data_IF_905102197462
#
_entry.id   IF_905102197462
#
_cell.length_a   1.000
_cell.length_b   1.000
_cell.length_c   1.000
_cell.angle_alpha   90.00
_cell.angle_beta   90.00
_cell.angle_gamma   90.00
#
_symmetry.space_group_name_H-M   'P 1'
#
loop_
_entity.id
_entity.type
_entity.pdbx_description
1 polymer ?
#
# COMPACT_ATOMS: atom_id res chain seq x y z
N UNK A 1 30.07 10.24 13.22
CA UNK A 1 29.94 11.33 12.36
C UNK A 1 29.50 11.15 11.12
N UNK A 2 28.94 9.95 10.55
CA UNK A 2 28.16 9.91 9.37
C UNK A 2 26.64 9.42 9.50
N UNK A 3 26.46 10.03 10.87
CA UNK A 3 24.80 9.70 11.04
C UNK A 3 24.32 10.71 11.28
N UNK A 4 24.92 12.41 11.48
CA UNK A 4 24.61 13.33 11.85
C UNK A 4 24.31 13.82 10.56
N UNK A 5 25.20 13.85 9.40
CA UNK A 5 24.78 14.45 8.17
C UNK A 5 23.61 14.12 7.00
N UNK A 6 23.09 13.08 7.65
CA UNK A 6 21.97 12.42 6.79
C UNK A 6 20.26 12.48 7.27
N UNK A 7 20.56 14.15 7.87
CA UNK A 7 19.01 14.29 8.29
C UNK A 7 18.29 14.64 7.41
N UNK A 8 18.54 14.93 6.07
CA UNK A 8 17.94 15.21 4.86
C UNK A 8 17.81 13.95 3.90
N UNK A 9 17.18 14.40 2.37
CA UNK A 9 16.44 13.67 1.76
C UNK A 9 16.93 11.98 1.47
N UNK A 10 18.31 11.82 1.77
CA UNK A 10 19.63 10.94 1.46
C UNK A 10 18.77 9.64 2.35
N UNK A 11 19.34 10.28 3.53
CA UNK A 11 19.14 8.94 4.41
C UNK A 11 17.17 8.45 4.41
N UNK A 12 16.60 9.38 3.74
CA UNK A 12 15.37 8.93 3.76
C UNK A 12 15.14 7.56 2.70
N UNK A 13 15.95 7.77 1.67
CA UNK A 13 15.68 6.46 0.58
C UNK A 13 16.75 5.45 1.01
N UNK A 14 17.92 5.69 1.20
CA UNK A 14 18.87 4.49 1.27
C UNK A 14 18.47 3.58 1.83
N UNK A 15 18.03 3.86 3.51
CA UNK A 15 17.88 2.86 4.30
C UNK A 15 16.36 2.53 4.39
N UNK A 16 15.72 2.85 3.73
CA UNK A 16 13.98 2.77 3.77
C UNK A 16 13.43 1.41 2.68
N UNK A 17 14.66 1.49 1.53
CA UNK A 17 13.98 0.15 0.82
C UNK A 17 14.68 -0.90 0.94
N UNK A 18 14.25 -2.32 1.22
CA UNK A 18 14.49 -3.42 1.21
C UNK A 18 14.35 -4.32 0.20
N UNK A 19 14.73 -5.56 0.14
CA UNK A 19 14.54 -6.39 -0.55
C UNK A 19 13.81 -7.20 -0.70
N UNK A 20 12.96 -7.66 -1.81
CA UNK A 20 11.98 -8.51 -1.42
C UNK A 20 11.20 -9.11 -2.67
N UNK A 21 10.39 -10.68 -2.64
CA UNK A 21 9.64 -10.89 -3.54
C UNK A 21 8.31 -11.41 -3.08
N UNK A 22 7.38 -11.25 -3.38
CA UNK A 22 5.96 -11.80 -3.34
C UNK A 22 5.18 -12.73 -4.42
N UNK A 23 4.34 -13.41 -4.09
CA UNK A 23 4.20 -14.07 -5.34
C UNK A 23 2.71 -14.69 -4.73
N UNK A 24 1.14 -14.59 -5.55
CA UNK A 24 0.41 -15.14 -4.99
C UNK A 24 -0.55 -16.55 -6.39
N UNK A 25 -0.90 -16.90 -5.62
CA UNK A 25 -1.23 -17.97 -6.91
C UNK A 25 -3.21 -17.73 -6.89
N UNK A 26 -3.87 -17.42 -7.81
CA UNK A 26 -5.61 -17.16 -8.18
C UNK A 26 -5.45 -18.48 -9.06
N UNK A 27 -7.10 -18.95 -7.98
CA UNK A 27 -7.50 -20.33 -8.60
C UNK A 27 -9.14 -19.60 -8.99
N UNK A 28 -9.94 -20.67 -9.99
CA UNK A 28 -11.47 -20.65 -9.86
C UNK A 28 -12.02 -21.06 -9.24
N UNK A 29 -12.98 -20.48 -8.44
CA UNK A 29 -13.59 -21.30 -7.93
C UNK A 29 -14.99 -21.59 -7.82
N UNK A 30 -16.14 -22.12 -7.64
CA UNK A 30 -16.92 -22.56 -7.78
C UNK A 30 -18.32 -21.71 -7.24
N UNK A 31 -17.66 -21.25 -5.70
CA UNK A 31 -18.80 -19.93 -4.81
C UNK A 31 -18.14 -18.61 -5.81
N UNK A 32 -19.33 -18.17 -6.10
CA UNK A 32 -19.30 -16.33 -6.41
C UNK A 32 -18.66 -16.07 -5.24
N UNK A 33 -17.02 -15.55 -5.52
CA UNK A 33 -16.40 -14.41 -4.37
C UNK A 33 -16.87 -13.20 -4.47
N UNK A 34 -17.18 -12.03 -4.05
CA UNK A 34 -17.22 -10.70 -4.39
C UNK A 34 -15.84 -10.00 -4.30
N UNK A 35 -15.40 -9.91 -5.72
CA UNK A 35 -14.05 -8.99 -5.47
C UNK A 35 -14.67 -7.56 -6.48
N UNK A 36 -13.86 -6.54 -6.22
CA UNK A 36 -14.05 -5.04 -6.80
C UNK A 36 -12.33 -4.76 -7.39
N UNK A 37 -12.35 -4.28 -8.06
CA UNK A 37 -10.64 -3.38 -8.34
C UNK A 37 -10.97 -1.86 -9.03
N UNK A 38 -10.04 -0.98 -8.59
CA UNK A 38 -10.05 0.65 -9.47
C UNK A 38 -8.69 0.70 -9.37
N UNK A 39 -8.10 1.09 -10.09
CA UNK A 39 -6.43 1.52 -11.30
C UNK A 39 -7.16 2.78 -11.75
N UNK A 40 -6.32 3.80 -11.07
CA UNK A 40 -5.46 4.93 -11.46
C UNK A 40 -4.60 5.79 -11.75
N UNK A 41 -4.75 6.35 -12.87
CA UNK A 41 -2.91 7.04 -13.17
C UNK A 41 -2.98 8.34 -13.54
N UNK A 42 -2.11 9.03 -13.32
CA UNK A 42 -1.98 10.79 -13.35
C UNK A 42 0.10 11.02 -13.54
N UNK A 43 -0.29 11.19 -15.04
CA UNK A 43 0.90 11.17 -15.96
C UNK A 43 1.69 12.22 -15.68
N UNK A 44 0.76 13.10 -15.11
CA UNK A 44 1.79 15.05 -15.07
C UNK A 44 2.88 14.97 -14.24
N UNK A 45 1.95 14.42 -12.47
CA UNK A 45 2.70 14.42 -11.54
C UNK A 45 4.03 13.24 -11.63
N UNK A 46 4.11 12.62 -12.58
CA UNK A 46 5.45 11.61 -12.66
C UNK A 46 6.76 12.25 -12.85
N UNK A 47 6.54 13.34 -13.16
CA UNK A 47 8.13 13.79 -12.42
C UNK A 47 7.99 14.11 -10.95
N UNK A 48 7.64 13.92 -10.36
CA UNK A 48 7.74 13.47 -8.98
C UNK A 48 8.09 12.04 -8.20
N UNK A 49 8.48 11.47 -8.99
CA UNK A 49 8.90 9.65 -8.76
C UNK A 49 9.25 9.28 -10.04
N UNK A 50 10.54 9.30 -10.54
CA UNK A 50 11.29 9.20 -11.74
C UNK A 50 12.26 7.81 -11.25
N UNK A 51 12.88 7.22 -12.35
CA UNK A 51 14.50 6.20 -12.33
C UNK A 51 14.13 5.86 -13.77
N UNK A 52 15.28 7.22 -14.28
CA UNK A 52 15.99 7.23 -15.29
C UNK A 52 16.40 6.04 -16.11
N UNK A 53 17.26 5.51 -17.14
CA UNK A 53 18.11 4.06 -17.22
C UNK A 53 19.36 4.63 -16.91
N UNK A 54 20.39 3.74 -16.01
CA UNK A 54 21.09 4.17 -15.73
C UNK A 54 21.46 5.20 -14.35
N UNK A 55 20.39 5.56 -13.74
CA UNK A 55 20.63 6.47 -12.86
C UNK A 55 19.64 5.79 -11.52
N UNK A 56 19.60 6.96 -10.38
CA UNK A 56 19.02 6.75 -9.40
C UNK A 56 17.27 6.66 -9.19
N UNK A 57 16.78 6.26 -7.90
CA UNK A 57 15.50 7.04 -8.11
C UNK A 57 15.38 8.11 -7.75
N UNK A 58 15.17 8.78 -8.10
CA UNK A 58 14.72 10.46 -7.89
C UNK A 58 13.38 10.73 -7.45
N UNK A 59 12.97 11.35 -6.51
CA UNK A 59 11.46 11.63 -6.08
C UNK A 59 11.35 12.95 -4.68
N UNK A 60 10.41 13.59 -5.48
CA UNK A 60 9.88 14.30 -3.97
C UNK A 60 8.99 14.01 -3.18
N UNK A 61 10.06 13.69 -1.93
CA UNK A 61 9.10 13.18 -0.71
C UNK A 61 7.69 13.50 -0.46
N UNK A 62 7.76 15.02 -0.48
CA UNK A 62 6.57 15.57 0.03
C UNK A 62 5.81 15.47 -1.27
N UNK A 63 5.73 15.81 -2.37
CA UNK A 63 4.81 15.36 -3.42
C UNK A 63 4.25 13.67 -3.34
N UNK A 64 4.97 12.66 -3.54
CA UNK A 64 4.75 11.45 -3.41
C UNK A 64 3.68 11.52 -1.79
N UNK A 65 3.96 12.02 -0.90
CA UNK A 65 3.59 11.81 0.65
C UNK A 65 2.25 12.47 0.27
N UNK A 66 1.95 13.54 -0.21
CA UNK A 66 0.88 14.24 -0.26
C UNK A 66 -0.48 13.75 -1.31
N UNK A 67 0.41 13.13 -2.35
CA UNK A 67 -0.16 12.30 -3.43
C UNK A 67 -0.95 11.19 -2.75
N UNK A 68 -0.24 10.19 -1.71
CA UNK A 68 -0.87 8.68 -1.42
C UNK A 68 -2.01 9.40 -0.14
N UNK A 69 -1.62 10.01 0.44
CA UNK A 69 -2.33 10.81 1.82
C UNK A 69 -4.15 10.89 1.26
N UNK A 70 -4.22 11.19 -0.61
CA UNK A 70 -4.84 12.04 -0.98
C UNK A 70 -5.69 10.75 -1.75
N UNK A 71 -4.66 10.17 -2.52
CA UNK A 71 -5.37 9.34 -3.25
C UNK A 71 -5.54 8.01 -3.02
N UNK A 72 -4.92 7.12 -2.09
CA UNK A 72 -5.17 5.79 -1.39
C UNK A 72 -6.77 6.33 -0.66
N UNK A 73 -6.91 6.96 0.09
CA UNK A 73 -7.68 6.91 1.13
C UNK A 73 -9.44 6.94 -0.08
N UNK A 74 -8.95 7.77 -1.58
CA UNK A 74 -10.18 7.98 -2.20
C UNK A 74 -10.51 6.30 -3.06
N UNK A 75 -9.73 5.87 -3.53
CA UNK A 75 -9.40 5.20 -4.59
C UNK A 75 -9.86 3.39 -3.60
N UNK A 76 -10.10 3.41 -2.53
CA UNK A 76 -10.35 2.68 -1.44
C UNK A 76 -11.70 2.77 -1.25
N UNK A 77 -12.45 3.82 -1.02
CA UNK A 77 -14.04 4.47 -1.22
C UNK A 77 -14.49 4.41 -2.34
N UNK A 78 -13.62 4.25 -3.47
CA UNK A 78 -14.33 4.39 -4.89
C UNK A 78 -14.61 2.56 -4.96
N UNK A 79 -13.76 1.53 -4.68
CA UNK A 79 -13.98 0.16 -4.52
C UNK A 79 -15.14 -0.43 -3.31
N UNK A 80 -14.43 0.08 -2.11
CA UNK A 80 -16.07 0.05 -1.29
C UNK A 80 -17.36 0.35 -1.85
N UNK A 81 -17.53 1.38 -2.61
CA UNK A 81 -18.58 2.07 -2.96
C UNK A 81 -19.24 0.70 -4.23
N UNK A 82 -18.57 0.48 -4.74
CA UNK A 82 -18.44 -0.51 -5.78
C UNK A 82 -19.11 -1.81 -5.31
N UNK A 83 -18.14 -2.06 -4.14
CA UNK A 83 -18.45 -3.64 -3.56
C UNK A 83 -19.53 -3.06 -2.57
N UNK A 84 -20.17 -2.20 -2.45
CA UNK A 84 -21.50 -1.89 -1.40
C UNK A 84 -21.13 -2.39 -0.25
N UNK A 85 -19.75 -2.13 -0.06
CA UNK A 85 -19.48 -2.49 1.89
C UNK A 85 -19.03 -1.54 2.21
N UNK A 86 -19.19 -0.95 3.37
CA UNK A 86 -18.70 0.09 4.32
C UNK A 86 -17.35 -0.16 4.76
N UNK A 87 -16.91 0.81 5.14
CA UNK A 87 -15.41 0.79 5.24
C UNK A 87 -15.56 0.35 6.95
N UNK A 88 -16.24 0.76 7.92
CA UNK A 88 -16.43 -0.11 9.17
C UNK A 88 -16.94 -1.89 9.12
N UNK A 89 -16.84 -2.27 7.98
CA UNK A 89 -16.96 -3.57 7.71
C UNK A 89 -16.01 -4.31 7.29
N UNK A 90 -14.74 -3.53 7.03
CA UNK A 90 -13.44 -3.91 6.47
C UNK A 90 -12.97 -4.64 7.76
N UNK A 91 -12.37 -5.98 7.99
CA UNK A 91 -11.38 -6.35 8.97
C UNK A 91 -10.04 -6.25 8.61
N UNK A 92 -9.04 -6.06 7.20
CA UNK A 92 -8.10 -5.66 7.11
C UNK A 92 -8.09 -5.05 5.87
N UNK A 93 -6.76 -3.34 5.80
CA UNK A 93 -6.41 -3.15 4.81
C UNK A 93 -5.07 -3.37 4.75
N UNK A 94 -4.68 -4.06 3.69
CA UNK A 94 -3.17 -4.50 3.61
C UNK A 94 -2.73 -3.44 2.47
N UNK A 95 -1.97 -2.43 3.13
CA UNK A 95 -1.32 -1.35 2.40
C UNK A 95 -0.19 -1.30 1.77
N UNK A 96 0.31 -0.99 0.91
CA UNK A 96 1.91 -0.91 0.14
C UNK A 96 2.79 -0.16 1.60
N UNK A 97 3.63 -0.84 1.79
CA UNK A 97 4.57 -0.21 3.03
C UNK A 97 5.53 0.98 2.78
N UNK A 98 5.24 1.91 2.41
CA UNK A 98 6.23 2.83 1.54
C UNK A 98 6.29 3.50 2.76
N UNK A 99 5.66 4.21 3.62
CA UNK A 99 5.99 4.73 5.07
C UNK A 99 4.89 4.52 6.35
N UNK A 100 5.47 4.59 7.58
CA UNK A 100 4.34 4.08 8.94
C UNK A 100 3.44 5.71 8.75
N UNK A 101 3.68 6.60 8.34
CA UNK A 101 3.33 7.85 8.66
C UNK A 101 1.94 8.01 6.85
N UNK A 102 1.85 7.50 6.56
CA UNK A 102 1.19 7.55 4.97
C UNK A 102 0.02 6.19 5.58
N UNK A 103 0.40 4.95 6.19
CA UNK A 103 -0.43 4.31 6.85
C UNK A 103 -1.54 4.62 7.80
N UNK A 104 -0.88 5.80 8.37
CA UNK A 104 -1.77 6.25 9.79
C UNK A 104 -2.68 7.36 9.38
N UNK A 105 -2.18 7.78 8.50
CA UNK A 105 -2.74 9.15 7.24
C UNK A 105 -3.77 8.73 6.74
N UNK A 106 -3.70 7.62 6.02
CA UNK A 106 -5.07 6.84 5.22
C UNK A 106 -5.89 6.10 6.13
N UNK A 107 -5.94 5.74 7.45
CA UNK A 107 -6.31 5.06 8.84
C UNK A 107 -7.27 6.22 8.91
N UNK A 108 -6.62 7.49 9.47
CA UNK A 108 -7.21 8.19 9.57
C UNK A 108 -8.39 9.09 8.70
N UNK A 109 -8.50 9.45 7.75
CA UNK A 109 -8.74 9.81 6.58
C UNK A 109 -9.92 8.78 6.55
N UNK A 110 -9.49 7.25 6.18
CA UNK A 110 -10.92 6.48 6.11
C UNK A 110 -12.07 6.17 7.51
N UNK A 111 -11.21 7.50 8.71
CA UNK A 111 -12.02 7.01 10.07
C UNK A 111 -11.85 6.06 10.49
N UNK A 112 -10.64 4.59 9.94
CA UNK A 112 -10.92 3.43 10.61
C UNK A 112 -10.46 3.03 12.00
N UNK A 113 -10.60 2.40 12.17
CA UNK A 113 -9.53 1.99 13.48
C UNK A 113 -8.38 1.53 13.03
N UNK A 114 -6.68 2.03 13.64
CA UNK A 114 -5.51 1.60 13.27
C UNK A 114 -5.42 -0.45 13.11
N UNK A 115 -5.47 -0.64 14.08
CA UNK A 115 -5.45 -2.24 14.52
C UNK A 115 -6.17 -2.61 13.31
N UNK A 116 -6.71 -2.10 12.31
CA UNK A 116 -7.21 -2.80 10.95
C UNK A 116 -6.24 -2.75 9.61
N UNK A 117 -4.79 -1.63 9.73
CA UNK A 117 -3.78 -1.81 9.32
C UNK A 117 -2.72 -2.40 9.79
N UNK A 118 -2.64 -3.62 9.48
CA UNK A 118 -1.33 -4.54 9.59
C UNK A 118 -0.22 -3.81 9.25
N UNK A 119 1.13 -3.92 9.54
CA UNK A 119 2.25 -3.15 9.53
C UNK A 119 3.85 -4.20 9.54
N UNK A 120 4.74 -4.00 8.66
CA UNK A 120 5.77 -4.70 8.95
C UNK A 120 7.21 -4.20 8.47
N UNK A 121 6.59 -2.87 7.68
CA UNK A 121 7.74 -1.99 7.40
C UNK A 121 9.14 -1.60 8.35
N UNK A 122 8.76 -1.79 9.60
CA UNK A 122 9.64 -1.38 10.56
C UNK A 122 10.97 -2.65 10.19
N UNK A 123 10.16 -3.88 9.92
CA UNK A 123 11.28 -5.51 9.51
C UNK A 123 12.00 -5.54 8.35
N UNK A 124 11.10 -5.05 7.29
CA UNK A 124 11.41 -4.99 6.11
C UNK A 124 12.02 -3.78 5.11
N UNK A 125 11.39 -2.80 5.97
CA UNK A 125 11.32 -1.43 4.75
C UNK A 125 10.56 -1.79 3.76
N UNK A 126 10.50 -0.50 2.73
CA UNK A 126 9.73 -0.57 1.80
C UNK A 126 10.44 -1.33 0.47
N UNK A 127 9.88 -3.16 0.36
CA UNK A 127 10.06 -3.83 -0.72
C UNK A 127 9.34 -3.62 -1.80
N UNK A 128 8.75 -1.90 -1.75
CA UNK A 128 8.34 -1.81 -3.63
C UNK A 128 7.15 -2.50 -3.64
N UNK A 129 6.97 -3.14 -5.06
CA UNK A 129 5.74 -4.25 -5.57
C UNK A 129 5.51 -5.73 -4.13
N UNK A 130 6.60 -5.77 -3.99
CA UNK A 130 6.40 -7.15 -3.06
C UNK A 130 6.17 -6.91 -1.35
N UNK A 131 5.92 -5.31 -1.50
CA UNK A 131 5.12 -5.32 0.10
C UNK A 131 3.88 -5.93 0.67
N UNK A 132 2.78 -5.63 -0.38
CA UNK A 132 1.56 -5.83 0.03
C UNK A 132 1.82 -7.57 0.32
N UNK A 133 2.23 -8.21 -1.29
CA UNK A 133 1.81 -10.00 -0.72
C UNK A 133 2.81 -10.23 0.11
N UNK A 134 3.42 -9.71 0.61
CA UNK A 134 4.31 -10.19 1.96
C UNK A 134 3.93 -10.10 3.06
N UNK A 135 3.51 -9.03 3.61
CA UNK A 135 2.43 -8.84 4.58
C UNK A 135 1.13 -9.13 4.32
N UNK A 136 0.44 -9.49 3.69
CA UNK A 136 -0.55 -10.85 3.28
C UNK A 136 -0.20 -11.89 3.47
N UNK A 137 0.97 -12.49 3.32
CA UNK A 137 1.47 -13.77 3.53
C UNK A 137 1.63 -13.63 5.55
N UNK A 138 2.56 -12.86 5.92
CA UNK A 138 2.68 -12.77 7.27
C UNK A 138 1.22 -12.71 8.32
N UNK A 139 0.37 -12.19 7.29
CA UNK A 139 -0.92 -11.83 8.25
C UNK A 139 -1.81 -13.35 7.80
N UNK A 140 -1.60 -14.05 7.12
CA UNK A 140 -2.03 -14.99 6.74
C UNK A 140 -1.72 -16.18 8.00
N UNK A 141 0.02 -16.27 7.93
CA UNK A 141 0.67 -17.35 8.59
C UNK A 141 0.00 -17.10 9.75
N UNK A 142 0.20 -15.44 10.53
CA UNK A 142 -0.05 -15.21 11.86
C UNK A 142 -1.54 -16.04 12.54
N UNK A 143 -2.47 -16.51 11.86
CA UNK A 143 -4.26 -17.33 12.08
C UNK A 143 -4.70 -15.88 11.96
N UNK A 144 -4.63 -14.80 11.28
CA UNK A 144 -5.02 -14.03 11.76
C UNK A 144 -6.31 -13.46 10.13
N UNK A 145 -5.57 -14.15 8.86
CA UNK A 145 -6.80 -14.07 8.21
C UNK A 145 -7.69 -15.62 8.42
N UNK A 146 -8.91 -15.04 8.47
CA UNK A 146 -10.22 -16.21 8.52
C UNK A 146 -10.85 -15.92 6.97
N UNK A 147 -11.26 -17.43 6.54
CA UNK A 147 -12.47 -17.53 5.69
C UNK A 147 -13.72 -16.42 6.06
N UNK A 148 -13.72 -15.71 4.78
CA UNK A 148 -14.98 -14.81 4.80
C UNK A 148 -15.08 -13.54 5.64
N UNK A 149 -13.82 -12.76 5.97
CA UNK A 149 -13.06 -11.69 6.24
C UNK A 149 -13.10 -11.06 4.89
N UNK A 150 -13.49 -9.47 4.93
CA UNK A 150 -13.47 -8.43 3.83
C UNK A 150 -12.42 -7.52 4.31
N UNK A 151 -11.19 -7.43 2.70
CA UNK A 151 -10.43 -7.09 3.02
C UNK A 151 -10.17 -6.12 2.23
N UNK A 152 -9.09 -5.38 1.53
CA UNK A 152 -8.83 -3.81 0.85
C UNK A 152 -7.50 -4.34 0.99
N UNK A 153 -6.30 -4.49 -0.45
CA UNK A 153 -5.26 -3.89 -0.57
C UNK A 153 -5.62 -2.71 -1.22
N UNK A 154 -4.28 -2.17 -1.11
CA UNK A 154 -4.22 -0.82 -2.12
C UNK A 154 -2.94 -0.56 -2.17
N UNK A 155 -2.09 -0.22 -3.50
CA UNK A 155 -0.81 -0.13 -3.06
C UNK A 155 -0.91 1.42 -3.95
N UNK A 156 0.61 2.08 -4.28
CA UNK A 156 0.93 3.31 -5.56
C UNK A 156 2.05 3.21 -5.22
N UNK A 157 2.32 4.37 -7.24
CA UNK A 157 3.86 4.31 -7.12
C UNK A 157 4.51 5.17 -8.43
N UNK A 158 5.37 5.26 -9.32
CA UNK A 158 5.73 5.86 -10.23
C UNK A 158 5.01 5.74 -11.42
N UNK A 159 4.59 6.79 -11.85
CA UNK A 159 3.48 6.78 -12.88
C UNK A 159 2.85 8.42 -13.00
N UNK A 160 2.26 8.76 -11.72
CA UNK A 160 1.89 8.31 -10.49
C UNK A 160 0.77 7.76 -11.24
N UNK A 161 0.79 6.22 -10.59
CA UNK A 161 -0.37 5.25 -10.65
C UNK A 161 -0.83 5.00 -9.09
N UNK A 162 -2.13 4.33 -9.04
CA UNK A 162 -2.85 3.79 -7.82
C UNK A 162 -3.90 3.43 -7.46
N UNK A 163 -4.16 2.18 -6.79
CA UNK A 163 -5.16 1.29 -7.00
C UNK A 163 -5.77 0.57 -5.65
N UNK A 164 -6.66 0.49 -5.50
CA UNK A 164 -7.50 -0.61 -4.69
C UNK A 164 -8.42 -1.84 -5.22
N UNK A 165 -8.10 -2.75 -4.04
CA UNK A 165 -8.71 -4.24 -4.62
C UNK A 165 -9.33 -4.63 -3.02
N UNK A 166 -10.87 -4.51 -3.39
CA UNK A 166 -11.37 -5.37 -2.39
C UNK A 166 -11.94 -6.96 -2.52
N UNK A 167 -11.20 -7.81 -1.58
CA UNK A 167 -12.18 -9.29 -1.88
C UNK A 167 -12.56 -10.04 -0.46
N UNK A 168 -13.03 -10.74 -0.97
CA UNK A 168 -13.22 -12.09 0.34
C UNK A 168 -12.24 -12.92 0.58
N UNK A 169 -11.99 -13.11 2.15
CA UNK A 169 -11.14 -13.78 2.27
C UNK A 169 -11.35 -15.34 1.99
#
# INVERSE_FOLDING_TARGET
EMQRSLVGSEMCIRDRFGDGAGAVVLTAEEQETKACEKIHSDGEKGVSLTCEKGTYLQMDGRAVFQFALSRVPEVIREVLKEAEVPVEEIDAFILHQANSRIIDGVAKRLKAPKEKFPRNIEAYGNTCAASIPILLDEWNRSGRAQKGQRIVLSGFGAGLIWGAAYLEW
#
